data_IF_971585552402
#
_entry.id   IF_971585552402
#
_cell.length_a   1.000
_cell.length_b   1.000
_cell.length_c   1.000
_cell.angle_alpha   90.00
_cell.angle_beta   90.00
_cell.angle_gamma   90.00
#
_symmetry.space_group_name_H-M   'P 1'
#
loop_
_entity.id
_entity.type
_entity.pdbx_description
1 polymer ?
#
# COMPACT_ATOMS: atom_id res chain seq x y z
N UNK A 1 -12.95 27.38 13.60
CA UNK A 1 -12.70 25.73 13.31
C UNK A 1 -14.64 26.01 12.89
N UNK A 2 -14.56 25.12 11.27
CA UNK A 2 -15.66 25.30 10.64
C UNK A 2 -16.15 23.87 10.97
N UNK A 3 -17.78 23.99 10.96
CA UNK A 3 -18.94 23.33 11.99
C UNK A 3 -19.27 21.94 11.72
N UNK A 4 -19.61 20.71 12.72
CA UNK A 4 -19.07 19.66 12.40
C UNK A 4 -21.08 19.18 12.24
N UNK A 5 -22.32 20.16 11.45
CA UNK A 5 -23.13 19.87 10.96
C UNK A 5 -23.72 20.00 9.68
N UNK A 6 -22.74 19.94 8.72
CA UNK A 6 -23.04 20.14 7.11
C UNK A 6 -22.26 18.18 6.94
N UNK A 7 -21.27 17.57 7.79
CA UNK A 7 -21.45 16.30 7.80
C UNK A 7 -22.96 15.15 7.35
N UNK A 8 -23.82 15.67 7.57
CA UNK A 8 -25.16 14.87 8.10
C UNK A 8 -25.97 15.02 6.61
N UNK A 9 -25.25 15.57 5.56
CA UNK A 9 -26.30 16.05 4.41
C UNK A 9 -26.52 14.96 3.37
N UNK A 10 -24.86 13.60 3.46
CA UNK A 10 -25.19 12.61 2.65
C UNK A 10 -25.45 11.38 3.12
N UNK A 11 -26.32 10.17 2.66
CA UNK A 11 -26.46 8.90 3.40
C UNK A 11 -25.01 8.06 3.31
N UNK A 12 -24.25 8.39 2.37
CA UNK A 12 -23.18 7.47 2.08
C UNK A 12 -21.92 8.27 3.05
N UNK A 13 -21.90 9.50 3.11
CA UNK A 13 -20.79 10.27 4.26
C UNK A 13 -21.43 9.61 5.80
N UNK A 14 -22.36 9.48 6.17
CA UNK A 14 -22.84 8.95 7.21
C UNK A 14 -22.61 7.67 7.53
N UNK A 15 -22.34 6.78 6.81
CA UNK A 15 -21.85 5.70 6.52
C UNK A 15 -20.51 5.28 6.76
N UNK A 16 -19.84 6.33 5.62
CA UNK A 16 -18.79 5.85 5.80
C UNK A 16 -18.02 6.62 7.28
N UNK A 17 -18.43 7.73 7.55
CA UNK A 17 -18.16 8.51 8.86
C UNK A 17 -18.26 7.32 10.09
N UNK A 18 -19.17 6.49 10.04
CA UNK A 18 -19.36 5.82 11.47
C UNK A 18 -18.39 4.41 11.19
N UNK A 19 -18.48 4.08 10.37
CA UNK A 19 -17.01 3.30 9.90
C UNK A 19 -15.43 3.44 9.88
N UNK A 20 -15.77 5.19 9.76
CA UNK A 20 -13.92 5.57 9.79
C UNK A 20 -13.90 5.76 11.76
N UNK A 21 -14.72 5.39 12.10
CA UNK A 21 -14.92 5.63 13.67
C UNK A 21 -14.43 4.26 14.21
N UNK A 22 -14.43 3.15 13.90
CA UNK A 22 -14.34 1.73 14.07
C UNK A 22 -12.96 2.07 14.81
N UNK A 23 -12.86 1.22 16.03
CA UNK A 23 -11.61 1.61 16.90
C UNK A 23 -10.62 0.54 16.30
N UNK A 24 -11.07 -0.49 15.75
CA UNK A 24 -10.25 -2.00 15.26
C UNK A 24 -9.51 -1.13 14.25
N UNK A 25 -10.11 -0.09 13.14
CA UNK A 25 -9.06 0.60 12.35
C UNK A 25 -7.79 1.43 12.55
N UNK A 26 -7.95 2.08 13.51
CA UNK A 26 -7.11 2.22 14.34
C UNK A 26 -6.08 1.89 15.69
N UNK A 27 -6.59 0.63 15.62
CA UNK A 27 -6.05 0.08 17.11
C UNK A 27 -4.62 -0.84 16.29
N UNK A 28 -3.39 -1.06 17.12
CA UNK A 28 -2.22 -1.66 16.50
C UNK A 28 -2.31 -3.58 16.67
N UNK A 29 -3.30 -4.21 16.20
CA UNK A 29 -3.64 -5.19 16.14
C UNK A 29 -2.39 -6.09 15.05
N UNK A 30 -1.76 -7.02 15.47
CA UNK A 30 -0.51 -7.62 14.45
C UNK A 30 -1.68 -8.21 13.09
N UNK A 31 -2.40 -8.76 13.48
CA UNK A 31 -3.23 -8.94 12.30
C UNK A 31 -3.91 -7.84 11.35
N UNK A 32 -4.46 -6.75 11.57
CA UNK A 32 -4.94 -5.45 11.38
C UNK A 32 -3.72 -4.85 10.45
N UNK A 33 -2.81 -4.84 11.41
CA UNK A 33 -1.16 -4.05 10.54
C UNK A 33 -1.02 -4.94 10.00
N UNK A 34 -0.77 -6.13 9.81
CA UNK A 34 0.00 -6.85 8.80
C UNK A 34 -0.70 -6.86 7.07
N UNK A 35 -2.28 -6.87 7.49
CA UNK A 35 -3.44 -6.94 6.33
C UNK A 35 -3.43 -5.34 5.80
N UNK A 36 -2.92 -4.38 6.62
CA UNK A 36 -3.16 -3.14 6.11
C UNK A 36 -1.70 -2.82 5.25
N UNK A 37 -0.69 -3.43 5.76
CA UNK A 37 0.52 -3.32 4.99
C UNK A 37 0.42 -4.02 3.53
N UNK A 38 -0.16 -5.59 3.79
CA UNK A 38 -0.04 -6.31 2.23
C UNK A 38 -0.82 -5.21 1.45
N UNK A 39 -2.42 -4.71 1.75
CA UNK A 39 -3.16 -4.22 0.97
C UNK A 39 -2.62 -2.69 0.96
N UNK A 40 -1.91 -1.74 1.34
CA UNK A 40 -1.69 -0.66 0.98
C UNK A 40 -0.18 -0.46 0.15
N UNK A 41 0.76 -1.86 0.13
CA UNK A 41 1.70 -1.55 -0.60
C UNK A 41 1.61 -2.33 -1.91
N UNK A 42 -0.15 -3.30 -1.92
CA UNK A 42 -0.45 -3.82 -3.63
C UNK A 42 -0.77 -2.90 -4.14
N UNK A 43 -1.44 -1.67 -3.73
CA UNK A 43 -2.12 -0.99 -4.02
C UNK A 43 -0.78 0.36 -4.80
N UNK A 44 -0.46 0.55 -3.57
CA UNK A 44 0.96 1.85 -4.12
C UNK A 44 1.72 0.65 -5.56
N UNK A 45 1.84 -0.12 -5.78
CA UNK A 45 2.55 -0.67 -6.90
C UNK A 45 1.40 -0.37 -8.24
N UNK A 46 0.23 -0.28 -8.14
CA UNK A 46 -0.81 -0.30 -8.90
C UNK A 46 -0.34 1.27 -9.66
N UNK A 47 -0.32 1.44 -11.09
CA UNK A 47 -0.71 2.42 -11.72
C UNK A 47 -2.03 3.16 -12.03
N UNK A 48 -2.58 3.37 -10.50
CA UNK A 48 -4.05 3.89 -10.33
C UNK A 48 -3.93 5.51 -9.99
N UNK A 49 -4.56 6.38 -10.30
CA UNK A 49 -4.58 7.69 -10.26
C UNK A 49 -6.17 7.59 -8.76
N UNK A 50 -5.33 8.26 -7.89
CA UNK A 50 -6.08 8.34 -6.80
C UNK A 50 -5.86 6.88 -5.24
N UNK A 51 -4.76 6.07 -5.99
CA UNK A 51 -4.43 5.09 -5.06
C UNK A 51 -4.84 5.74 -3.51
N UNK A 52 -4.40 6.13 -2.92
CA UNK A 52 -4.36 6.59 -1.30
C UNK A 52 -6.06 6.46 -1.04
N UNK A 53 -6.98 6.85 -1.98
CA UNK A 53 -8.79 6.85 -1.62
C UNK A 53 -8.52 5.54 -2.23
N UNK A 54 -8.50 4.29 -2.89
CA UNK A 54 -8.57 3.40 -2.95
C UNK A 54 -8.10 2.75 -1.76
N UNK A 55 -6.91 2.86 -1.59
CA UNK A 55 -6.61 1.76 0.01
C UNK A 55 -7.23 2.39 0.89
N UNK A 56 -8.11 3.44 1.55
CA UNK A 56 -8.79 4.19 2.45
C UNK A 56 -9.88 3.16 2.05
N UNK A 57 -10.22 3.24 1.33
CA UNK A 57 -11.81 2.17 0.82
C UNK A 57 -12.17 0.68 1.26
N UNK A 58 -10.32 0.10 0.45
CA UNK A 58 -10.14 -1.11 0.77
C UNK A 58 -10.04 -1.30 2.32
N UNK A 59 -9.06 -0.84 2.45
CA UNK A 59 -8.76 -0.52 4.28
C UNK A 59 -10.17 -1.04 5.01
N UNK A 60 -10.90 0.18 4.82
CA UNK A 60 -12.29 0.10 5.60
C UNK A 60 -13.20 -1.46 5.04
N UNK A 61 -13.10 -1.50 3.77
CA UNK A 61 -13.92 -2.65 3.56
C UNK A 61 -13.25 -3.80 4.19
N UNK A 62 -11.94 -3.90 4.02
CA UNK A 62 -11.16 -5.28 4.59
C UNK A 62 -11.32 -5.73 5.98
N UNK A 63 -11.63 -4.52 6.68
CA UNK A 63 -11.25 -3.89 8.77
C UNK A 63 -9.97 -4.54 8.75
N UNK A 64 -9.23 -3.40 7.87
CA UNK A 64 -7.54 -4.01 8.09
C UNK A 64 -7.00 -2.22 8.58
N UNK A 65 -5.74 -2.09 9.22
CA UNK A 65 -5.51 -0.75 10.18
C UNK A 65 -5.53 0.31 8.34
N UNK A 66 -5.65 1.25 8.88
CA UNK A 66 -6.26 2.50 8.10
C UNK A 66 -5.21 3.32 7.75
N UNK A 67 -4.69 3.89 8.90
CA UNK A 67 -3.25 4.59 9.06
C UNK A 67 -2.13 3.75 8.41
N UNK A 68 -1.68 2.34 8.45
CA UNK A 68 -0.70 1.28 8.07
C UNK A 68 -1.14 1.30 6.59
N UNK A 69 -2.47 0.85 5.81
CA UNK A 69 -2.77 1.27 4.47
C UNK A 69 -2.24 2.50 4.07
N UNK A 70 -2.62 3.29 4.29
CA UNK A 70 -2.42 4.40 3.76
C UNK A 70 -0.76 5.05 3.61
N UNK A 71 -0.21 4.65 4.75
CA UNK A 71 0.86 5.04 4.88
C UNK A 71 1.60 3.84 4.11
N UNK A 72 1.68 2.79 3.84
CA UNK A 72 2.33 1.94 2.95
C UNK A 72 2.24 2.39 1.08
N UNK A 73 0.80 2.84 0.60
CA UNK A 73 0.58 3.68 -0.66
C UNK A 73 2.08 4.40 -1.11
N UNK A 74 2.40 5.23 -0.07
CA UNK A 74 3.47 6.13 0.06
C UNK A 74 4.89 5.63 -0.57
N UNK A 75 4.82 4.34 -0.81
CA UNK A 75 6.04 3.79 -1.34
C UNK A 75 6.08 4.02 -2.93
N UNK A 76 5.13 4.59 -3.60
CA UNK A 76 5.21 5.18 -4.49
C UNK A 76 5.18 6.84 -4.48
N UNK A 77 6.05 7.49 -4.52
CA UNK A 77 6.47 8.89 -4.35
C UNK A 77 6.97 9.38 -5.28
N UNK A 78 6.87 11.13 -5.62
CA UNK A 78 7.45 11.48 -7.27
C UNK A 78 9.43 10.72 -7.35
N UNK A 79 9.46 10.56 -5.98
CA UNK A 79 11.06 9.80 -6.66
C UNK A 79 11.32 8.61 -6.30
N UNK A 80 10.47 7.90 -6.10
CA UNK A 80 10.23 6.40 -6.51
C UNK A 80 9.60 5.66 -7.14
N UNK A 81 8.71 6.25 -7.84
CA UNK A 81 7.40 6.15 -8.57
C UNK A 81 8.29 5.58 -10.28
N UNK A 82 9.31 6.58 -10.74
CA UNK A 82 9.82 6.39 -11.99
C UNK A 82 10.88 5.02 -11.68
N UNK A 83 11.84 4.73 -11.03
CA UNK A 83 12.33 3.72 -10.67
C UNK A 83 11.70 2.71 -10.41
N UNK A 84 10.16 2.46 -9.51
CA UNK A 84 9.13 1.72 -9.45
C UNK A 84 8.79 1.10 -10.77
N UNK A 85 8.43 2.18 -11.49
CA UNK A 85 7.68 1.18 -12.75
C UNK A 85 8.54 0.91 -13.88
N UNK A 86 9.93 1.47 -14.35
CA UNK A 86 10.61 1.19 -15.10
C UNK A 86 10.85 -0.22 -14.56
N UNK A 87 11.10 -0.96 -13.66
CA UNK A 87 11.61 -2.06 -13.41
C UNK A 87 10.39 -2.96 -13.46
N UNK A 88 9.01 -2.79 -13.02
CA UNK A 88 7.64 -3.23 -12.90
C UNK A 88 7.76 -3.52 -14.62
N UNK A 89 8.08 -2.32 -15.74
CA UNK A 89 7.67 -2.28 -16.91
C UNK A 89 8.44 -3.84 -17.95
N UNK A 90 9.51 -3.57 -17.82
CA UNK A 90 10.96 -4.51 -17.60
C UNK A 90 10.73 -5.72 -17.12
N UNK A 91 9.82 -6.31 -16.04
CA UNK A 91 9.88 -7.43 -15.61
C UNK A 91 8.83 -7.77 -16.21
N UNK A 92 7.44 -7.17 -16.29
CA UNK A 92 6.32 -7.32 -16.91
C UNK A 92 6.47 -7.77 -18.88
N UNK A 93 7.17 -7.43 -19.27
CA UNK A 93 7.55 -7.41 -20.34
C UNK A 93 8.85 -8.61 -20.90
N UNK A 94 9.66 -9.10 -19.68
CA UNK A 94 10.49 -10.33 -19.72
C UNK A 94 9.30 -11.74 -19.13
N UNK A 95 7.99 -11.17 -18.67
CA UNK A 95 7.62 -12.58 -18.45
C UNK A 95 6.01 -12.86 -19.54
N UNK A 96 6.26 -11.46 -20.40
CA UNK A 96 5.27 -11.95 -21.84
C UNK A 96 5.70 -11.73 -22.76
N UNK A 97 7.39 -11.91 -22.92
CA UNK A 97 8.20 -12.04 -23.91
C UNK A 97 8.16 -11.13 -25.00
N UNK A 98 8.05 -10.10 -24.28
CA UNK A 98 7.86 -8.81 -25.28
C UNK A 98 9.06 -8.03 -25.30
N UNK A 99 9.48 -7.37 -26.50
CA UNK A 99 10.66 -6.86 -26.28
C UNK A 99 10.60 -5.46 -26.31
N UNK A 100 11.75 -5.65 -25.10
CA UNK A 100 11.88 -3.82 -24.31
C UNK A 100 12.20 -3.17 -25.10
N UNK A 101 11.37 -2.46 -25.99
CA UNK A 101 11.43 -1.39 -26.75
C UNK A 101 12.61 0.01 -25.88
N UNK A 102 13.29 0.93 -26.70
CA UNK A 102 14.28 2.21 -25.76
C UNK A 102 13.09 2.63 -26.20
N UNK A 103 12.06 2.66 -25.25
CA UNK A 103 11.54 4.20 -25.39
C UNK A 103 11.65 5.29 -24.59
N UNK A 104 12.41 6.13 -25.52
CA UNK A 104 12.44 7.73 -24.86
C UNK A 104 11.01 7.81 -24.53
N UNK A 105 10.93 8.15 -23.44
CA UNK A 105 9.65 9.42 -22.86
C UNK A 105 9.54 10.01 -23.48
N UNK A 106 8.91 10.49 -24.60
CA UNK A 106 8.37 11.50 -25.61
C UNK A 106 6.96 12.15 -25.19
N UNK A 107 6.86 13.53 -24.03
CA UNK A 107 4.99 13.64 -23.97
C UNK A 107 4.51 14.43 -25.35
N UNK A 108 4.36 13.57 -26.17
CA UNK A 108 3.79 14.05 -27.56
C UNK A 108 2.24 12.64 -27.95
N UNK A 109 1.37 13.48 -28.40
CA UNK A 109 0.18 12.76 -28.54
C UNK A 109 -0.27 11.72 -29.45
N UNK A 110 1.62 11.88 -30.60
CA UNK A 110 1.64 10.09 -31.49
C UNK A 110 2.08 8.91 -30.84
N UNK A 111 3.22 9.40 -29.33
CA UNK A 111 4.13 8.39 -28.67
C UNK A 111 2.82 7.84 -28.12
N UNK A 112 2.34 9.15 -26.93
CA UNK A 112 1.08 8.63 -26.28
C UNK A 112 -0.05 7.28 -26.90
N UNK A 113 -0.56 7.59 -28.25
CA UNK A 113 -1.39 6.69 -28.96
C UNK A 113 -1.05 5.42 -29.59
N UNK A 114 0.20 5.29 -29.70
CA UNK A 114 0.80 4.38 -30.37
C UNK A 114 2.16 3.72 -29.41
N UNK A 115 2.70 3.93 -28.27
CA UNK A 115 3.46 3.72 -27.72
C UNK A 115 2.46 3.04 -26.14
N UNK A 116 1.54 4.04 -25.64
CA UNK A 116 1.30 3.61 -24.72
C UNK A 116 0.66 2.35 -24.29
N UNK A 117 -0.20 2.18 -25.70
CA UNK A 117 -0.69 0.34 -25.98
C UNK A 117 -0.04 -0.64 -25.75
N UNK A 118 1.21 -0.47 -26.10
CA UNK A 118 2.30 -1.68 -26.04
C UNK A 118 3.03 -1.76 -24.62
N UNK A 119 2.88 -0.29 -24.03
CA UNK A 119 3.30 -0.32 -22.57
C UNK A 119 2.69 -0.81 -21.38
N UNK A 120 1.41 -0.92 -21.64
CA UNK A 120 0.13 -0.77 -20.21
C UNK A 120 0.16 -2.43 -19.86
N UNK A 121 0.13 -3.06 -21.02
CA UNK A 121 0.05 -4.73 -20.43
C UNK A 121 0.90 -5.25 -20.32
N UNK A 122 2.79 -4.85 -20.26
CA UNK A 122 3.18 -5.47 -19.78
C UNK A 122 3.86 -4.31 -18.44
N UNK A 123 3.76 -3.37 -18.50
CA UNK A 123 3.55 -2.49 -17.33
C UNK A 123 2.66 -3.46 -16.16
N UNK A 124 1.12 -3.44 -16.11
CA UNK A 124 0.48 -3.88 -15.41
C UNK A 124 0.99 -5.26 -14.58
N UNK A 125 1.31 -6.31 -15.67
CA UNK A 125 1.64 -7.41 -15.05
C UNK A 125 2.63 -7.32 -13.90
N UNK A 126 3.83 -6.24 -14.85
CA UNK A 126 5.22 -6.44 -13.97
C UNK A 126 4.54 -5.62 -12.20
N UNK A 127 3.79 -4.85 -12.53
CA UNK A 127 2.90 -4.27 -10.95
C UNK A 127 2.69 -5.23 -10.72
N UNK A 128 1.26 -5.74 -11.09
CA UNK A 128 0.47 -6.88 -10.31
C UNK A 128 2.36 -7.65 -9.25
N UNK A 129 2.99 -8.46 -9.78
CA UNK A 129 4.01 -9.28 -9.66
C UNK A 129 4.88 -8.56 -8.60
N UNK A 130 5.26 -7.37 -8.62
CA UNK A 130 6.03 -6.19 -8.01
C UNK A 130 5.40 -6.14 -6.61
N UNK A 131 3.73 -5.73 -6.72
CA UNK A 131 2.96 -5.65 -5.74
C UNK A 131 2.45 -6.60 -5.27
N UNK A 132 2.41 -7.87 -5.54
CA UNK A 132 2.14 -9.30 -4.66
C UNK A 132 3.35 -9.36 -4.22
N UNK A 133 4.67 -9.61 -4.55
CA UNK A 133 5.31 -9.72 -3.88
C UNK A 133 5.99 -8.63 -2.39
N UNK A 134 5.76 -7.62 -2.53
CA UNK A 134 5.62 -6.54 -1.78
C UNK A 134 4.75 -6.35 -0.79
N UNK A 135 3.46 -6.95 -0.62
CA UNK A 135 2.71 -7.63 -0.09
C UNK A 135 2.94 -8.57 0.96
N UNK A 136 3.94 -9.68 0.35
CA UNK A 136 4.06 -10.90 0.98
C UNK A 136 4.91 -10.21 1.96
N UNK A 137 5.94 -9.31 1.51
CA UNK A 137 7.37 -8.85 1.84
C UNK A 137 6.49 -8.52 3.79
N UNK A 138 5.57 -6.98 3.00
CA UNK A 138 5.03 -6.45 3.84
C UNK A 138 4.50 -7.60 5.28
N UNK A 139 3.55 -8.24 5.02
CA UNK A 139 3.29 -9.43 6.17
C UNK A 139 4.75 -10.10 7.23
N UNK A 140 5.39 -10.21 6.54
CA UNK A 140 6.44 -11.00 7.07
C UNK A 140 7.38 -10.05 7.33
N UNK A 141 7.43 -8.87 7.32
CA UNK A 141 8.06 -7.44 8.23
C UNK A 141 7.19 -7.20 9.41
N UNK A 142 5.81 -7.02 9.23
CA UNK A 142 4.85 -7.04 10.39
C UNK A 142 5.41 -7.77 11.28
N UNK A 143 5.21 -9.59 10.20
CA UNK A 143 4.89 -10.47 11.42
C UNK A 143 6.48 -10.70 12.15
N UNK A 144 7.64 -10.61 12.06
CA UNK A 144 9.33 -10.05 11.89
C UNK A 144 8.78 -8.77 13.28
N UNK A 145 8.94 -7.73 13.02
CA UNK A 145 8.83 -6.62 13.39
C UNK A 145 8.15 -7.00 14.99
N UNK A 146 6.73 -7.66 15.00
CA UNK A 146 5.96 -7.82 16.11
C UNK A 146 6.21 -8.81 16.60
N UNK A 147 7.17 -9.87 16.49
CA UNK A 147 8.09 -11.20 16.97
C UNK A 147 9.44 -10.33 17.66
N UNK A 148 10.04 -9.55 17.53
CA UNK A 148 11.19 -8.84 18.15
C UNK A 148 10.43 -7.99 19.09
N UNK A 149 9.67 -7.15 19.12
CA UNK A 149 8.92 -6.49 20.36
C UNK A 149 8.88 -7.16 21.08
N UNK A 150 8.24 -8.36 21.03
CA UNK A 150 7.50 -9.18 22.02
C UNK A 150 8.43 -10.11 22.91
N UNK A 151 9.55 -10.17 21.99
CA UNK A 151 10.98 -10.57 22.57
C UNK A 151 11.25 -10.07 23.45
N UNK A 152 11.86 -8.94 23.08
CA UNK A 152 12.28 -7.72 23.56
C UNK A 152 11.45 -7.16 24.93
N UNK A 153 10.77 -7.09 24.76
CA UNK A 153 9.26 -7.03 26.21
C UNK A 153 9.61 -7.98 27.22
N UNK A 154 9.92 -9.19 26.73
CA UNK A 154 9.96 -10.67 27.59
C UNK A 154 11.30 -10.45 27.89
N UNK A 155 12.42 -9.81 27.57
CA UNK A 155 13.86 -9.90 27.93
C UNK A 155 13.92 -8.53 29.03
N UNK A 156 13.50 -7.58 28.71
CA UNK A 156 12.92 -6.13 29.60
C UNK A 156 12.28 -6.30 30.92
N UNK A 157 11.29 -7.32 31.11
CA UNK A 157 10.44 -7.94 32.34
C UNK A 157 11.58 -8.89 33.23
N UNK A 158 12.10 -9.39 32.43
CA UNK A 158 13.42 -10.26 33.07
C UNK A 158 14.56 -9.31 34.16
N UNK A 159 14.87 -8.32 33.22
CA UNK A 159 15.83 -7.58 33.58
C UNK A 159 15.61 -6.76 35.01
N UNK A 160 14.00 -6.32 35.17
CA UNK A 160 13.65 -5.40 36.09
C UNK A 160 12.84 -6.27 37.45
N UNK A 161 12.84 -7.69 37.05
CA UNK A 161 13.00 -8.67 37.96
C UNK A 161 14.30 -9.15 38.68
N UNK A 162 15.32 -8.76 37.99
CA UNK A 162 16.61 -9.39 38.74
C UNK A 162 17.00 -8.42 39.68
N UNK A 163 16.20 -6.75 39.21
CA UNK A 163 16.83 -5.59 39.75
C UNK A 163 16.68 -5.66 41.07
N UNK A 164 15.39 -6.48 41.46
CA UNK A 164 14.34 -5.86 42.92
C UNK A 164 14.09 -7.21 43.96
N UNK A 165 15.83 -8.13 43.71
CA UNK A 165 16.22 -9.11 44.16
C UNK A 165 17.19 -8.65 45.08
#
# INVERSE_FOLDING_TARGET
>A
MPDHNTMREHPHLRKFGERLTEPRLWHLNRRSVAGGMALGLFIGFMPILGQMFLAVALAIWFRVNLPVASMAVWITNPFTVAPIYFYSYKLGAWVLQVPVGQYAFSLSWEWFSKEFLSIWQPLLVGCVICGTIAAILGVLFVRLGWRLVVIRSWLQRQHKNKSRS
#
